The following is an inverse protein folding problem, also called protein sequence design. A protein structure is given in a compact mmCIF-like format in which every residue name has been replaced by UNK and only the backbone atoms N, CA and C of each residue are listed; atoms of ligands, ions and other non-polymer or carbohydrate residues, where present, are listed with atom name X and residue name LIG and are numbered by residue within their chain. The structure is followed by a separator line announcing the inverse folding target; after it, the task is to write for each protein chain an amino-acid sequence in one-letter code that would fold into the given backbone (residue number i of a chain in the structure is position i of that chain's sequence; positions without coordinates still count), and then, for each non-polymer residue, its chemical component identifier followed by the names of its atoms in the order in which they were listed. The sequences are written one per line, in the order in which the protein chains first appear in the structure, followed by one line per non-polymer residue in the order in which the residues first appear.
data_IF_919727113227
#
_entry.id   IF_919727113227
#
_cell.length_a   1.000
_cell.length_b   1.000
_cell.length_c   1.000
_cell.angle_alpha   90.00
_cell.angle_beta   90.00
_cell.angle_gamma   90.00
#
_symmetry.space_group_name_H-M   'P 1'
#
loop_
_entity.id
_entity.type
_entity.pdbx_description
1 polymer ?
#
# COMPACT_ATOMS: atom_id res chain seq x y z
N UNK A 1 -14.06 4.24 -14.45
CA UNK A 1 -13.93 5.09 -14.52
C UNK A 1 -12.86 5.91 -13.76
N UNK A 2 -12.59 5.94 -12.70
CA UNK A 2 -11.63 6.13 -11.53
C UNK A 2 -10.30 6.08 -11.80
N UNK A 3 -9.98 4.87 -12.26
CA UNK A 3 -8.84 4.04 -12.45
C UNK A 3 -8.21 4.94 -14.20
N UNK A 4 -8.84 5.33 -14.89
CA UNK A 4 -8.63 6.04 -15.91
C UNK A 4 -8.50 7.31 -15.80
N UNK A 5 -9.14 7.84 -14.79
CA UNK A 5 -8.46 9.64 -14.13
C UNK A 5 -7.20 9.32 -13.41
N UNK A 6 -7.14 8.13 -12.64
CA UNK A 6 -5.51 7.87 -12.11
C UNK A 6 -4.40 7.95 -13.11
N UNK A 7 -4.72 6.85 -14.34
CA UNK A 7 -4.11 6.47 -15.32
C UNK A 7 -3.45 8.05 -15.82
N UNK A 8 -4.39 8.34 -16.65
CA UNK A 8 -4.36 9.82 -17.51
C UNK A 8 -3.49 10.87 -16.72
N UNK A 9 -3.96 10.97 -14.99
CA UNK A 9 -3.25 12.36 -14.21
C UNK A 9 -1.72 11.34 -13.75
N UNK A 10 -1.43 10.49 -13.63
CA UNK A 10 -0.29 9.87 -13.63
C UNK A 10 0.86 9.73 -15.06
N UNK A 11 -0.05 9.44 -16.35
CA UNK A 11 0.90 9.75 -17.44
C UNK A 11 0.72 11.16 -17.91
N UNK A 12 0.01 12.31 -17.64
CA UNK A 12 0.58 13.47 -17.54
C UNK A 12 1.49 14.05 -16.86
N UNK A 13 1.43 13.17 -15.66
CA UNK A 13 2.40 13.93 -14.37
C UNK A 13 3.86 13.78 -15.32
N UNK A 14 3.86 12.22 -15.86
CA UNK A 14 4.78 11.87 -15.98
C UNK A 14 5.67 12.44 -17.48
N UNK A 15 4.84 12.96 -18.25
CA UNK A 15 4.87 13.71 -19.48
C UNK A 15 5.72 14.92 -19.54
N UNK A 16 5.03 15.73 -18.05
CA UNK A 16 5.21 16.96 -17.85
C UNK A 16 6.90 17.50 -16.97
N UNK A 17 7.06 16.11 -16.08
CA UNK A 17 8.09 15.68 -15.19
C UNK A 17 9.43 15.82 -16.86
N UNK A 18 8.91 14.64 -17.81
CA UNK A 18 10.14 14.91 -18.49
C UNK A 18 10.50 15.67 -19.70
N UNK A 19 9.71 16.97 -19.66
CA UNK A 19 9.83 18.11 -20.41
C UNK A 19 10.69 18.95 -19.15
N UNK A 20 10.22 18.76 -17.75
CA UNK A 20 11.35 19.81 -16.97
C UNK A 20 12.50 19.01 -16.89
N UNK A 21 12.99 18.41 -17.18
CA UNK A 21 14.25 17.02 -17.05
C UNK A 21 15.65 18.05 -18.09
N UNK A 22 15.28 19.01 -18.67
CA UNK A 22 16.02 19.41 -19.66
C UNK A 22 16.61 20.86 -18.90
N UNK A 23 15.77 21.08 -17.58
CA UNK A 23 16.62 22.21 -17.62
C UNK A 23 17.20 22.28 -15.59
N UNK A 24 16.70 21.96 -14.81
CA UNK A 24 17.77 21.43 -13.63
C UNK A 24 16.88 20.00 -12.91
N UNK A 25 17.76 18.99 -12.45
CA UNK A 25 17.12 17.61 -12.02
C UNK A 25 15.97 18.21 -10.77
N UNK A 26 16.79 19.05 -9.91
CA UNK A 26 15.95 19.24 -8.75
C UNK A 26 14.09 19.28 -8.75
N UNK A 27 14.15 20.15 -9.64
CA UNK A 27 12.67 20.37 -9.86
C UNK A 27 12.09 19.00 -10.25
N UNK A 28 12.68 17.97 -10.89
CA UNK A 28 12.15 16.96 -11.56
C UNK A 28 11.95 16.05 -10.33
N UNK A 29 12.59 16.43 -8.98
CA UNK A 29 12.40 15.19 -8.09
C UNK A 29 11.08 16.02 -6.94
N UNK A 30 11.00 17.11 -7.31
CA UNK A 30 9.82 17.97 -6.43
C UNK A 30 8.57 17.56 -7.15
N UNK A 31 8.28 17.56 -8.46
CA UNK A 31 7.55 17.21 -9.78
C UNK A 31 6.90 15.77 -9.48
N UNK A 32 7.50 15.08 -9.59
CA UNK A 32 7.35 13.57 -9.42
C UNK A 32 7.13 13.13 -7.63
N UNK A 33 7.65 13.76 -7.00
CA UNK A 33 7.20 13.56 -5.68
C UNK A 33 5.49 14.52 -5.66
N UNK A 34 5.44 15.66 -6.10
CA UNK A 34 3.66 16.60 -5.96
C UNK A 34 3.05 15.29 -7.03
N UNK A 35 3.29 15.12 -8.18
CA UNK A 35 2.37 13.67 -8.56
C UNK A 35 1.93 12.43 -8.30
N UNK A 36 3.30 11.75 -7.17
CA UNK A 36 3.13 11.13 -6.36
C UNK A 36 1.76 11.16 -5.20
N UNK A 37 2.33 12.17 -4.55
CA UNK A 37 1.33 12.64 -3.53
C UNK A 37 -0.37 12.88 -4.20
N UNK A 38 -0.31 13.19 -5.45
CA UNK A 38 -1.85 13.48 -6.03
C UNK A 38 -2.29 11.90 -6.23
N UNK A 39 -1.65 10.86 -6.81
CA UNK A 39 -2.20 9.43 -7.11
C UNK A 39 -2.69 8.96 -5.72
N UNK A 40 -1.76 9.10 -4.60
CA UNK A 40 -2.05 8.83 -3.60
C UNK A 40 -3.08 9.32 -2.84
N UNK A 41 -3.50 10.57 -3.00
CA UNK A 41 -5.12 11.08 -2.74
C UNK A 41 -6.40 10.64 -3.14
N UNK A 42 -5.87 10.22 -4.58
CA UNK A 42 -7.09 9.82 -5.39
C UNK A 42 -7.20 7.88 -4.86
N UNK A 43 -6.14 7.25 -4.53
CA UNK A 43 -6.37 5.92 -3.77
C UNK A 43 -6.54 6.07 -2.80
N UNK A 44 -6.17 6.98 -1.96
CA UNK A 44 -6.79 6.62 -0.44
C UNK A 44 -8.44 6.34 -0.43
N UNK A 45 -9.18 7.31 -1.02
CA UNK A 45 -10.61 7.60 -1.83
C UNK A 45 -11.34 5.89 -1.75
N UNK A 46 -10.32 5.25 -2.18
CA UNK A 46 -10.80 3.67 -2.93
C UNK A 46 -10.34 2.82 -1.69
N UNK A 47 -9.87 3.24 -0.52
CA UNK A 47 -9.32 2.33 0.23
C UNK A 47 -10.38 2.32 1.35
N UNK A 48 -10.64 3.38 1.36
CA UNK A 48 -12.20 3.64 2.63
C UNK A 48 -13.37 2.98 1.97
N UNK A 49 -13.40 3.07 0.31
CA UNK A 49 -14.47 2.30 -0.04
C UNK A 49 -14.56 0.49 0.13
N UNK A 50 -12.97 0.00 0.01
CA UNK A 50 -12.85 -1.18 0.60
C UNK A 50 -13.15 -1.63 1.61
N UNK A 51 -12.37 -0.83 2.89
CA UNK A 51 -12.93 -1.15 4.29
C UNK A 51 -13.96 -0.89 4.78
N UNK A 52 -14.75 0.15 3.99
CA UNK A 52 -16.45 -0.23 4.43
C UNK A 52 -17.05 -1.58 4.05
N UNK A 53 -16.56 -1.65 2.14
CA UNK A 53 -17.40 -2.97 2.60
C UNK A 53 -16.47 -4.37 2.82
N UNK A 54 -15.72 -4.09 2.88
CA UNK A 54 -14.56 -5.43 4.34
C UNK A 54 -15.56 -5.19 5.59
N UNK A 55 -15.90 -4.30 6.19
CA UNK A 55 -16.71 -4.22 7.39
C UNK A 55 -18.04 -4.93 7.57
N UNK A 56 -18.65 -4.50 6.23
CA UNK A 56 -19.70 -4.84 6.20
C UNK A 56 -19.98 -6.61 6.13
N UNK A 57 -18.91 -7.09 5.34
CA UNK A 57 -18.44 -8.52 4.95
C UNK A 57 -18.10 -9.40 6.77
N UNK A 58 -17.66 -8.71 6.82
CA UNK A 58 -17.00 -9.13 8.60
C UNK A 58 -18.79 -9.18 9.65
N UNK A 59 -19.47 -8.38 9.34
CA UNK A 59 -21.06 -8.52 9.85
C UNK A 59 -21.86 -9.93 9.18
N UNK A 60 -21.39 -10.30 7.94
CA UNK A 60 -21.67 -11.64 7.33
C UNK A 60 -21.49 -12.56 7.64
N UNK A 61 -20.17 -12.59 8.02
CA UNK A 61 -19.48 -14.20 8.77
C UNK A 61 -18.55 -14.12 9.92
N UNK A 62 -19.27 -14.82 10.63
CA UNK A 62 -18.89 -14.67 11.76
C UNK A 62 -17.13 -15.26 12.56
N UNK A 63 -17.26 -14.03 11.69
CA UNK A 63 -15.07 -14.39 11.81
C UNK A 63 -14.47 -13.37 13.20
N UNK A 64 -13.79 -14.14 13.96
CA UNK A 64 -13.13 -13.43 14.81
C UNK A 64 -12.76 -12.21 14.54
N UNK A 65 -13.16 -11.08 15.16
CA UNK A 65 -13.11 -9.33 15.32
C UNK A 65 -11.36 -8.95 15.46
N UNK A 66 -10.51 -10.02 16.12
CA UNK A 66 -9.19 -9.53 16.41
C UNK A 66 -8.55 -10.05 14.37
N UNK A 67 -9.37 -11.46 14.21
CA UNK A 67 -8.09 -11.55 12.83
C UNK A 67 -8.78 -10.67 11.42
N UNK A 68 -9.85 -10.22 11.67
CA UNK A 68 -10.14 -9.14 10.61
C UNK A 68 -9.56 -7.87 10.41
N UNK A 69 -9.38 -7.36 11.71
CA UNK A 69 -8.44 -6.31 12.22
C UNK A 69 -6.93 -6.55 11.69
N UNK A 70 -6.56 -7.71 11.95
CA UNK A 70 -4.99 -7.97 11.39
C UNK A 70 -4.91 -8.28 10.40
N UNK A 71 -5.91 -8.68 9.27
CA UNK A 71 -5.72 -8.90 7.83
C UNK A 71 -6.06 -7.39 7.10
N UNK A 72 -6.81 -6.47 7.53
CA UNK A 72 -7.02 -5.19 7.28
C UNK A 72 -5.82 -4.17 7.60
N UNK A 73 -5.11 -4.60 8.71
CA UNK A 73 -3.65 -3.96 9.64
C UNK A 73 -2.64 -4.29 8.01
N UNK A 74 -2.60 -5.56 7.89
CA UNK A 74 -1.72 -6.28 7.24
C UNK A 74 -1.38 -5.57 5.77
N UNK A 75 -2.55 -5.58 5.12
CA UNK A 75 -3.47 -4.68 3.88
C UNK A 75 -2.58 -3.41 4.11
N UNK A 76 -3.39 -2.90 5.03
CA UNK A 76 -3.19 -1.68 5.18
C UNK A 76 -1.53 -0.82 5.33
N UNK A 77 -0.70 -1.60 5.72
CA UNK A 77 1.34 -1.62 5.92
C UNK A 77 1.79 -1.82 4.42
N UNK A 78 1.85 -3.03 3.53
CA UNK A 78 1.64 -3.24 2.88
C UNK A 78 1.77 -2.25 1.40
N UNK A 79 0.34 -1.29 1.45
CA UNK A 79 -0.01 -0.84 0.74
C UNK A 79 0.64 0.55 0.89
N UNK A 80 0.62 0.79 1.80
CA UNK A 80 1.54 2.74 2.41
C UNK A 80 2.95 2.61 2.16
N UNK A 81 3.37 1.31 3.02
CA UNK A 81 5.04 0.86 2.47
C UNK A 81 5.81 1.03 1.37
N UNK A 82 4.99 0.39 0.06
CA UNK A 82 5.19 0.13 -1.38
C UNK A 82 5.08 1.48 -1.92
N UNK A 83 3.89 2.38 -1.03
CA UNK A 83 3.69 3.80 -1.94
C UNK A 83 4.85 4.81 -1.61
N UNK A 84 5.21 4.30 -0.66
CA UNK A 84 6.72 5.35 0.01
C UNK A 84 7.67 4.91 -0.23
N UNK A 85 7.53 3.68 -0.76
CA UNK A 85 9.15 3.40 -1.40
C UNK A 85 9.26 3.32 -2.96
N UNK A 86 7.99 3.42 -3.19
CA UNK A 86 7.94 4.08 -4.92
C UNK A 86 8.10 5.47 -4.94
N UNK A 87 7.49 6.38 -4.10
CA UNK A 87 8.29 7.77 -4.08
C UNK A 87 9.31 7.73 -4.12
N UNK A 88 10.32 7.28 -2.94
CA UNK A 88 11.18 7.37 -2.80
C UNK A 88 12.16 6.71 -3.96
N UNK A 89 12.09 5.86 -4.47
CA UNK A 89 12.84 5.27 -5.74
C UNK A 89 12.46 6.47 -6.85
N UNK A 90 11.08 7.31 -7.20
CA UNK A 90 10.96 8.23 -7.87
C UNK A 90 11.92 9.53 -8.07
N UNK A 91 12.12 9.76 -6.73
CA UNK A 91 12.72 10.75 -5.70
C UNK A 91 14.64 10.61 -6.44
N UNK A 92 14.89 9.55 -6.94
CA UNK A 92 16.21 8.87 -6.84
C UNK A 92 16.83 8.45 -5.63
N UNK A 93 15.73 8.17 -4.92
CA UNK A 93 16.56 8.06 -3.21
C UNK A 93 16.48 5.91 -3.42
N UNK A 94 17.06 5.54 -4.08
CA UNK A 94 16.64 4.15 -4.20
C UNK A 94 17.20 3.15 -2.80
N UNK A 95 18.07 3.50 -2.32
CA UNK A 95 18.72 2.29 -1.14
C UNK A 95 17.55 2.81 0.45
N UNK A 96 16.66 4.13 0.42
CA UNK A 96 15.78 4.27 1.48
C UNK A 96 14.79 4.07 1.17
N UNK A 97 14.26 3.71 -0.53
CA UNK A 97 13.57 2.73 -0.49
C UNK A 97 13.84 1.49 -0.42
N UNK A 98 15.15 0.80 -0.51
CA UNK A 98 14.65 -0.24 -0.56
C UNK A 98 14.65 -1.05 1.40
N UNK A 99 15.12 -0.05 2.30
CA UNK A 99 14.94 0.06 3.29
C UNK A 99 13.34 0.10 4.00
N UNK A 100 12.83 0.63 3.62
CA UNK A 100 11.17 1.04 3.39
C UNK A 100 10.34 -0.50 2.98
N UNK A 101 10.94 -0.93 1.88
CA UNK A 101 10.52 -2.00 1.18
C UNK A 101 10.40 -3.25 2.25
N UNK A 102 11.80 -3.50 2.46
CA UNK A 102 12.52 -4.87 3.65
C UNK A 102 11.79 -4.39 4.81
N UNK A 103 11.49 -3.22 5.53
CA UNK A 103 10.97 -3.38 6.77
C UNK A 103 9.16 -3.39 6.52
N UNK A 104 9.02 -2.97 5.84
CA UNK A 104 7.40 -3.66 5.22
C UNK A 104 7.63 -4.85 5.11
N UNK A 105 8.11 -5.81 4.53
CA UNK A 105 7.71 -7.27 4.51
C UNK A 105 8.56 -7.94 5.93
N UNK A 106 9.11 -7.30 6.27
CA UNK A 106 9.13 -7.39 8.05
C UNK A 106 8.22 -7.96 8.85
N UNK A 107 7.75 -6.23 9.06
CA UNK A 107 6.17 -5.81 9.80
C UNK A 107 5.03 -7.24 9.07
N UNK A 108 5.25 -7.26 8.10
CA UNK A 108 3.96 -8.59 7.57
C UNK A 108 4.16 -9.86 8.20
N UNK A 109 5.87 -10.12 7.72
CA UNK A 109 5.84 -11.41 8.73
C UNK A 109 5.59 -11.45 9.85
N UNK A 110 5.88 -10.96 10.50
CA UNK A 110 5.51 -10.52 12.51
C UNK A 110 3.97 -10.81 12.61
N UNK A 111 3.24 -9.88 11.72
CA UNK A 111 1.65 -10.40 11.27
C UNK A 111 1.51 -11.22 11.26
N UNK A 112 2.19 -12.35 10.71
CA UNK A 112 1.61 -13.55 9.92
C UNK A 112 1.54 -14.97 10.65
N UNK A 113 2.53 -14.46 11.79
CA UNK A 113 2.56 -15.33 13.01
C UNK A 113 1.66 -15.67 13.73
N UNK A 114 1.08 -14.94 14.28
CA UNK A 114 0.09 -15.20 15.12
C UNK A 114 -1.52 -16.18 13.90
N UNK A 115 -1.80 -15.61 13.28
CA UNK A 115 -2.99 -16.33 12.39
C UNK A 115 -1.93 -17.69 12.03
N UNK A 116 -0.77 -18.02 11.74
CA UNK A 116 -0.21 -19.45 11.63
C UNK A 116 0.11 -20.12 12.67
N UNK A 117 0.26 -19.99 14.05
CA UNK A 117 -0.10 -20.30 15.05
C UNK A 117 -2.03 -20.85 15.42
N UNK A 118 -2.82 -19.31 15.29
CA UNK A 118 -3.95 -20.16 15.47
C UNK A 118 -4.41 -21.23 14.64
N UNK A 119 -3.82 -21.43 13.17
CA UNK A 119 -3.95 -22.26 12.24
C UNK A 119 -3.79 -23.65 12.62
N UNK A 120 -2.19 -23.76 13.53
CA UNK A 120 -1.86 -25.16 13.87
C UNK A 120 -2.71 -25.39 14.91
N UNK A 121 -2.97 -24.68 15.95
CA UNK A 121 -4.26 -24.75 16.96
C UNK A 121 -5.39 -25.53 16.92
N UNK A 122 -5.79 -24.77 15.57
CA UNK A 122 -7.19 -25.33 14.61
C UNK A 122 -6.93 -26.74 14.67
N UNK A 123 -5.66 -27.20 13.90
CA UNK A 123 -5.22 -28.60 13.05
C UNK A 123 -5.45 -29.37 14.20
N UNK A 124 -4.46 -29.17 14.83
CA UNK A 124 -4.54 -29.94 16.13
C UNK A 124 -5.48 -30.52 17.43
N UNK A 125 -6.73 -29.43 17.33
CA UNK A 125 -7.92 -29.22 17.65
C UNK A 125 -8.89 -30.48 16.97
N UNK A 126 -8.60 -30.67 15.44
CA UNK A 126 -9.37 -31.03 14.64
C UNK A 126 -8.98 -32.32 14.69
N UNK A 127 -7.17 -33.07 14.89
CA UNK A 127 -6.89 -34.49 14.98
C UNK A 127 -6.27 -34.73 16.71
N UNK A 128 -7.20 -34.65 17.50
CA UNK A 128 -7.64 -34.94 18.91
C UNK A 128 -8.81 -35.29 19.15
#
# INVERSE_FOLDING_TARGET
MDIIRVSMLGMCGVIMGFFLKGTRAEYTAFITMGIGIMILGLAVGKLEYLFQTLGNLQKSISVDQEYFYTLIKMVGITYIGQFSAGICKDAGHQATAAQIELFCKLSVMVLSMPILLALLETIQEFLT
#
